data_IF_586268015815
#
_entry.id   IF_586268015815
#
_cell.length_a   1.000
_cell.length_b   1.000
_cell.length_c   1.000
_cell.angle_alpha   90.00
_cell.angle_beta   90.00
_cell.angle_gamma   90.00
#
_symmetry.space_group_name_H-M   'P 1'
#
loop_
_entity.id
_entity.type
_entity.pdbx_description
1 polymer ?
#
# COMPACT_ATOMS: atom_id res chain seq x y z
N UNK A 1 -24.40 -5.24 -20.87
CA UNK A 1 -23.87 -5.11 -18.87
C UNK A 1 -24.03 -5.52 -18.31
N UNK A 2 -23.72 -7.07 -18.23
CA UNK A 2 -23.18 -7.56 -17.12
C UNK A 2 -21.87 -8.38 -17.28
N UNK A 3 -21.18 -7.55 -17.72
CA UNK A 3 -19.50 -7.61 -17.76
C UNK A 3 -19.10 -6.59 -17.12
N UNK A 4 -19.78 -5.48 -17.03
CA UNK A 4 -19.53 -4.09 -16.11
C UNK A 4 -19.84 -4.25 -14.88
N UNK A 5 -20.70 -5.11 -14.49
CA UNK A 5 -21.64 -4.82 -13.32
C UNK A 5 -20.16 -6.15 -12.30
N UNK A 6 -19.97 -7.05 -13.10
CA UNK A 6 -19.15 -7.93 -12.39
C UNK A 6 -17.75 -7.27 -11.79
N UNK A 7 -17.07 -6.56 -13.32
CA UNK A 7 -15.71 -5.80 -13.18
C UNK A 7 -15.95 -4.58 -11.69
N UNK A 8 -17.00 -3.91 -11.82
CA UNK A 8 -17.53 -3.09 -10.50
C UNK A 8 -17.22 -3.91 -9.08
N UNK A 9 -18.08 -5.08 -8.90
CA UNK A 9 -17.93 -5.75 -7.75
C UNK A 9 -16.20 -6.70 -7.53
N UNK A 10 -15.79 -6.62 -8.42
CA UNK A 10 -14.38 -7.18 -8.14
C UNK A 10 -13.42 -6.03 -8.24
N UNK A 11 -13.52 -4.67 -8.31
CA UNK A 11 -12.79 -4.00 -8.29
C UNK A 11 -12.70 -3.25 -6.69
N UNK A 12 -14.38 -3.44 -5.58
CA UNK A 12 -14.57 -2.83 -4.86
C UNK A 12 -14.14 -4.04 -3.97
N UNK A 13 -13.94 -5.42 -4.21
CA UNK A 13 -13.70 -5.91 -3.07
C UNK A 13 -12.01 -6.12 -3.61
N UNK A 14 -11.48 -5.66 -4.09
CA UNK A 14 -9.41 -5.39 -4.58
C UNK A 14 -9.46 -4.16 -3.55
N UNK A 15 -10.33 -3.30 -3.44
CA UNK A 15 -10.25 -1.60 -2.74
C UNK A 15 -10.43 -2.50 -1.28
N UNK A 16 -11.08 -3.15 -0.88
CA UNK A 16 -11.65 -3.75 0.24
C UNK A 16 -9.98 -4.44 1.08
N UNK A 17 -9.97 -5.31 0.29
CA UNK A 17 -8.54 -6.42 0.69
C UNK A 17 -7.47 -5.69 0.59
N UNK A 18 -6.88 -4.73 -0.20
CA UNK A 18 -5.72 -3.50 -0.44
C UNK A 18 -6.09 -2.32 1.17
N UNK A 19 -7.35 -2.28 1.48
CA UNK A 19 -7.75 -1.28 2.84
C UNK A 19 -7.57 -1.58 3.81
N UNK A 20 -7.62 -2.99 3.69
CA UNK A 20 -7.94 -4.01 5.10
C UNK A 20 -6.25 -4.48 5.25
N UNK A 21 -5.42 -4.63 4.25
CA UNK A 21 -3.98 -4.90 4.40
C UNK A 21 -3.36 -3.34 4.72
N UNK A 22 -3.61 -2.57 4.39
CA UNK A 22 -3.12 -0.71 4.42
C UNK A 22 -3.49 -0.62 6.48
N UNK A 23 -4.57 -1.20 6.74
CA UNK A 23 -5.01 -1.01 8.21
C UNK A 23 -3.89 -1.42 8.74
N UNK A 24 -3.83 -3.19 8.43
CA UNK A 24 -2.98 -4.12 9.62
C UNK A 24 -1.54 -3.87 8.94
N UNK A 25 -0.85 -3.30 7.80
CA UNK A 25 0.51 -3.22 7.93
C UNK A 25 0.98 -1.54 8.91
N UNK A 26 0.38 -0.63 8.15
CA UNK A 26 0.37 0.86 8.76
C UNK A 26 0.04 0.67 10.20
N UNK A 27 -1.04 0.30 10.67
CA UNK A 27 -1.77 0.39 11.62
C UNK A 27 -0.43 -0.59 13.09
N UNK A 28 0.48 -1.87 12.57
CA UNK A 28 1.16 -2.18 13.50
C UNK A 28 2.46 -1.13 13.31
N UNK A 29 3.11 -1.40 12.31
CA UNK A 29 3.84 -0.30 11.93
C UNK A 29 3.84 1.18 12.84
N UNK A 30 2.65 1.68 12.48
CA UNK A 30 2.78 3.24 13.65
C UNK A 30 2.31 3.05 15.13
N UNK A 31 2.18 1.46 15.91
CA UNK A 31 2.18 1.11 16.54
C UNK A 31 2.44 2.23 17.59
N UNK A 32 3.90 2.71 17.13
CA UNK A 32 4.64 3.58 18.47
C UNK A 32 4.29 5.04 18.83
N UNK A 33 3.62 5.35 17.78
CA UNK A 33 3.36 6.66 17.84
C UNK A 33 1.44 6.65 19.23
N UNK A 34 1.34 5.73 19.35
CA UNK A 34 0.25 5.47 20.46
C UNK A 34 1.28 5.93 21.95
N UNK A 35 2.33 5.01 21.96
CA UNK A 35 3.53 5.35 23.06
C UNK A 35 3.72 6.79 23.00
N UNK A 36 3.97 7.55 22.51
CA UNK A 36 4.25 8.45 21.60
C UNK A 36 3.16 9.59 22.07
N UNK A 37 1.90 9.56 21.85
CA UNK A 37 0.77 10.48 22.37
C UNK A 37 0.36 10.25 23.61
N UNK A 38 0.47 9.02 24.19
CA UNK A 38 -0.28 8.90 25.33
C UNK A 38 1.23 8.91 26.56
N UNK A 39 2.06 7.85 26.20
CA UNK A 39 2.89 7.90 27.35
C UNK A 39 3.54 8.95 27.89
N UNK A 40 3.82 9.86 26.41
CA UNK A 40 4.89 10.74 26.66
C UNK A 40 4.01 12.32 26.20
N UNK A 41 3.13 12.34 25.95
CA UNK A 41 1.89 13.14 25.20
C UNK A 41 0.68 13.71 26.05
N UNK A 42 1.11 12.85 26.95
CA UNK A 42 -0.16 13.01 28.33
C UNK A 42 -1.74 12.81 27.62
N UNK A 43 -1.94 12.20 26.15
CA UNK A 43 -2.95 12.36 25.48
C UNK A 43 -3.93 10.72 26.60
N UNK A 44 -4.95 11.23 26.44
CA UNK A 44 -5.77 10.12 27.08
C UNK A 44 -5.73 8.29 26.11
N UNK A 45 -5.65 7.43 26.18
CA UNK A 45 -5.54 6.38 25.95
C UNK A 45 -6.91 6.19 24.72
N UNK A 46 -7.99 6.44 25.05
CA UNK A 46 -9.10 6.18 23.92
C UNK A 46 -8.84 7.17 22.95
N UNK A 47 -8.38 8.64 22.99
CA UNK A 47 -8.08 9.51 21.85
C UNK A 47 -7.07 9.21 20.84
N UNK A 48 -5.81 8.96 21.99
CA UNK A 48 -4.18 8.37 21.56
C UNK A 48 -4.95 7.25 20.30
N UNK A 49 -5.56 6.12 20.44
CA UNK A 49 -5.86 4.95 20.20
C UNK A 49 -7.08 5.33 18.92
N UNK A 50 -7.87 6.11 18.82
CA UNK A 50 -8.67 7.11 17.83
C UNK A 50 -7.65 7.48 16.77
N UNK A 51 -7.22 8.22 16.86
CA UNK A 51 -6.16 9.13 16.23
C UNK A 51 -5.15 7.96 15.54
N UNK A 52 -4.44 7.06 16.17
CA UNK A 52 -3.74 6.48 15.75
C UNK A 52 -4.72 5.12 14.89
N UNK A 53 -5.93 5.27 14.87
CA UNK A 53 -6.96 4.45 13.82
C UNK A 53 -6.86 5.22 12.61
N UNK A 54 -7.68 6.84 13.20
CA UNK A 54 -7.71 7.67 11.86
C UNK A 54 -6.60 8.01 10.75
N UNK A 55 -5.44 7.63 11.51
CA UNK A 55 -4.22 8.41 10.58
C UNK A 55 -3.71 7.04 9.87
N UNK A 56 -4.36 5.85 10.31
CA UNK A 56 -3.83 4.30 9.69
C UNK A 56 -4.97 4.32 8.56
N UNK A 57 -5.76 4.39 8.63
CA UNK A 57 -6.86 4.54 7.60
C UNK A 57 -6.85 5.54 6.56
N UNK A 58 -6.09 6.67 7.18
CA UNK A 58 -6.17 7.87 5.55
C UNK A 58 -4.46 7.80 5.06
N UNK A 59 -3.80 6.89 5.40
CA UNK A 59 -2.91 6.40 5.18
C UNK A 59 -2.83 4.80 3.79
N UNK A 60 -3.87 4.59 4.25
CA UNK A 60 -3.95 3.26 4.21
C UNK A 60 -5.42 3.16 2.49
N UNK A 61 -5.34 4.95 2.12
CA UNK A 61 -6.35 5.08 1.19
C UNK A 61 -5.41 4.93 0.33
N UNK A 62 -4.17 5.04 0.63
CA UNK A 62 -2.44 5.19 -0.89
C UNK A 62 -3.09 3.62 -1.45
N UNK A 63 -2.45 2.75 -0.43
CA UNK A 63 -2.69 1.33 -1.18
C UNK A 63 -3.77 0.69 -1.81
N UNK A 64 -4.69 1.51 -1.36
CA UNK A 64 -6.03 1.00 -1.89
C UNK A 64 -6.81 1.62 -3.32
N UNK A 65 -6.30 2.80 -3.14
CA UNK A 65 -6.19 3.70 -4.85
C UNK A 65 -5.44 3.11 -6.03
N UNK A 66 -3.96 2.21 -5.28
CA UNK A 66 -3.06 1.96 -6.31
C UNK A 66 -3.53 0.41 -6.79
N UNK A 67 -4.11 -0.11 -5.66
CA UNK A 67 -4.88 -1.30 -6.14
C UNK A 67 -6.04 -1.18 -7.02
N UNK A 68 -7.06 -0.48 -6.78
CA UNK A 68 -8.16 -0.66 -7.92
C UNK A 68 -7.82 0.75 -8.85
N UNK A 69 -7.45 1.25 -9.27
CA UNK A 69 -6.71 1.79 -10.23
C UNK A 69 -6.44 0.26 -11.03
N UNK A 70 -4.66 -0.34 -10.33
CA UNK A 70 -4.31 -1.16 -11.23
C UNK A 70 -5.28 -2.39 -11.93
N UNK A 71 -5.87 -2.57 -11.01
CA UNK A 71 -7.24 -3.70 -11.00
C UNK A 71 -8.24 -2.91 -12.18
N UNK A 72 -8.72 -2.16 -11.92
CA UNK A 72 -9.72 -1.44 -13.02
C UNK A 72 -9.25 -1.39 -14.43
N UNK A 73 -7.93 -1.51 -14.61
CA UNK A 73 -7.08 -0.85 -15.81
C UNK A 73 -6.78 -2.34 -16.64
N UNK A 74 -5.87 -3.32 -15.48
CA UNK A 74 -4.44 -3.73 -15.99
C UNK A 74 -5.71 -5.32 -15.31
N UNK A 75 -6.67 -5.57 -14.84
CA UNK A 75 -6.98 -7.55 -14.56
C UNK A 75 -7.39 -7.98 -15.97
N UNK A 76 -7.42 -7.79 -16.90
CA UNK A 76 -7.97 -8.40 -18.42
C UNK A 76 -7.04 -8.39 -19.05
N UNK A 77 -5.86 -7.81 -19.02
CA UNK A 77 -4.99 -7.71 -19.51
C UNK A 77 -3.71 -8.98 -19.46
N UNK A 78 -4.43 -9.82 -18.89
CA UNK A 78 -2.88 -11.06 -18.67
C UNK A 78 -1.94 -10.46 -16.88
N UNK A 79 -1.31 -11.33 -16.42
CA UNK A 79 -0.70 -11.31 -14.82
C UNK A 79 0.29 -10.58 -14.99
N UNK A 80 1.12 -10.23 -16.47
CA UNK A 80 2.40 -9.28 -16.23
C UNK A 80 1.93 -7.74 -16.46
N UNK A 81 0.90 -7.52 -17.13
CA UNK A 81 0.48 -6.22 -17.60
C UNK A 81 -0.56 -5.96 -15.49
N UNK A 82 -1.14 -6.75 -15.09
CA UNK A 82 -1.29 -6.50 -13.78
C UNK A 82 -0.13 -6.20 -13.03
N UNK A 83 0.86 -7.10 -12.99
CA UNK A 83 1.70 -7.38 -11.98
C UNK A 83 2.66 -5.59 -12.25
N UNK A 84 2.64 -5.33 -13.84
CA UNK A 84 3.57 -3.97 -14.10
C UNK A 84 2.65 -2.86 -13.83
N UNK A 85 1.03 -2.90 -13.59
CA UNK A 85 0.31 -1.99 -13.00
C UNK A 85 0.23 -1.59 -11.55
N UNK A 86 0.12 -2.47 -11.08
CA UNK A 86 0.12 -2.57 -9.27
C UNK A 86 1.65 -2.11 -9.23
N UNK A 87 2.96 -2.53 -10.11
CA UNK A 87 4.23 -2.05 -9.43
C UNK A 87 4.10 -0.24 -9.80
N UNK A 88 3.62 0.20 -10.81
CA UNK A 88 3.55 1.80 -11.37
C UNK A 88 2.66 2.45 -10.28
N UNK A 89 1.65 1.94 -9.91
CA UNK A 89 0.47 2.67 -9.36
C UNK A 89 1.13 2.52 -7.47
N UNK A 90 1.45 1.27 -7.47
CA UNK A 90 1.99 1.53 -5.94
C UNK A 90 3.24 2.52 -5.82
N UNK A 91 4.48 2.49 -6.51
CA UNK A 91 5.17 3.41 -6.75
C UNK A 91 4.94 4.80 -6.46
N UNK A 92 3.92 5.22 -7.84
CA UNK A 92 3.05 6.23 -7.72
C UNK A 92 2.27 6.79 -5.96
N UNK A 93 2.05 5.94 -5.45
CA UNK A 93 0.97 6.30 -4.23
C UNK A 93 1.46 6.48 -3.24
N UNK A 94 2.94 4.94 -3.29
CA UNK A 94 4.14 5.71 -2.29
C UNK A 94 4.53 7.27 -2.11
N UNK A 95 5.06 7.75 -3.55
CA UNK A 95 5.59 8.84 -3.58
C UNK A 95 4.42 10.56 -3.36
N UNK A 96 2.99 9.90 -3.88
CA UNK A 96 2.04 10.65 -3.52
C UNK A 96 1.90 10.80 -1.71
N UNK A 97 2.22 10.05 -0.91
CA UNK A 97 1.97 9.79 0.26
C UNK A 97 3.41 10.33 0.89
N UNK A 98 4.17 10.53 0.40
CA UNK A 98 5.93 11.07 0.76
C UNK A 98 5.77 12.74 0.76
N UNK A 99 4.56 13.23 -0.14
CA UNK A 99 4.48 14.89 -0.44
C UNK A 99 2.51 14.87 0.16
N UNK A 100 1.56 14.76 -0.03
CA UNK A 100 0.51 14.80 0.28
C UNK A 100 0.39 15.46 1.95
N UNK A 101 -0.18 16.47 2.06
CA UNK A 101 -0.01 16.95 3.74
C UNK A 101 1.19 17.04 4.21
N UNK A 102 2.34 17.68 3.70
CA UNK A 102 3.88 17.39 4.18
C UNK A 102 4.20 16.35 3.75
N UNK A 103 3.65 15.10 3.49
CA UNK A 103 3.97 13.68 3.40
C UNK A 103 4.29 12.74 5.02
N UNK A 104 4.61 11.64 4.89
CA UNK A 104 4.74 10.63 5.94
C UNK A 104 5.42 9.62 4.77
N UNK A 105 7.25 9.20 4.52
CA UNK A 105 7.57 8.55 3.67
C UNK A 105 8.07 7.50 4.64
N UNK A 106 7.57 7.25 6.10
CA UNK A 106 7.68 6.14 6.77
C UNK A 106 6.78 4.97 6.27
N UNK A 107 7.41 3.14 6.54
CA UNK A 107 7.09 2.50 6.47
C UNK A 107 6.96 2.19 4.98
N UNK A 108 7.69 2.77 4.07
CA UNK A 108 7.86 2.75 2.34
C UNK A 108 7.92 0.81 2.23
N UNK A 109 7.61 0.24 1.26
CA UNK A 109 7.59 -1.08 0.89
C UNK A 109 9.02 -1.38 0.92
N UNK A 110 9.90 -0.78 0.14
CA UNK A 110 11.21 -1.14 -0.44
C UNK A 110 11.86 -0.63 1.05
N UNK A 111 11.80 -0.41 1.70
CA UNK A 111 13.12 -0.98 3.16
C UNK A 111 12.72 -2.27 3.71
N UNK A 112 11.86 -2.89 3.64
CA UNK A 112 11.77 -4.41 3.68
C UNK A 112 13.11 -5.38 2.67
N UNK A 113 13.13 -4.58 1.68
CA UNK A 113 13.46 -5.07 0.84
C UNK A 113 15.24 -4.50 0.91
N UNK A 114 15.75 -4.24 1.79
CA UNK A 114 17.17 -3.94 2.51
C UNK A 114 18.49 -5.14 2.59
N UNK A 115 17.68 -6.12 3.35
CA UNK A 115 18.51 -7.51 3.15
C UNK A 115 17.97 -9.05 1.58
N UNK A 116 17.21 -8.14 1.01
CA UNK A 116 16.19 -8.71 0.28
C UNK A 116 16.88 -8.90 -1.51
N UNK A 117 16.24 -9.77 -2.20
CA UNK A 117 17.00 -10.45 -3.29
C UNK A 117 17.01 -9.00 -4.58
N UNK A 118 16.12 -7.92 -4.10
CA UNK A 118 15.75 -6.66 -5.22
C UNK A 118 16.77 -5.45 -4.63
N UNK A 119 17.52 -5.62 -3.64
CA UNK A 119 18.21 -4.34 -3.44
C UNK A 119 19.20 -4.04 -4.11
N UNK A 120 19.59 -4.49 -4.81
CA UNK A 120 20.54 -4.23 -6.14
C UNK A 120 19.89 -3.42 -6.68
N UNK A 121 18.62 -2.96 -6.78
CA UNK A 121 17.80 -1.81 -7.72
C UNK A 121 17.80 -0.47 -6.85
N UNK A 122 17.94 -0.69 -5.60
CA UNK A 122 17.68 0.44 -4.82
C UNK A 122 18.65 1.75 -5.02
N UNK A 123 20.07 1.44 -5.73
CA UNK A 123 20.80 2.41 -6.16
C UNK A 123 19.91 3.01 -7.36
N UNK A 124 19.65 2.63 -8.14
CA UNK A 124 18.97 3.02 -9.47
C UNK A 124 17.95 3.46 -9.78
N UNK A 125 17.06 2.69 -8.70
CA UNK A 125 15.90 3.45 -8.75
C UNK A 125 14.74 3.95 -7.78
N UNK A 126 15.28 3.91 -6.40
CA UNK A 126 14.98 4.26 -5.19
C UNK A 126 14.38 3.46 -4.20
N UNK A 127 13.95 4.11 -3.21
CA UNK A 127 13.06 2.85 -2.40
C UNK A 127 11.36 2.66 -2.57
N UNK A 128 10.79 3.94 -3.35
CA UNK A 128 9.53 3.65 -3.93
C UNK A 128 9.57 2.83 -4.82
N UNK A 129 10.20 3.16 -5.95
CA UNK A 129 10.21 1.97 -7.28
C UNK A 129 10.79 0.48 -6.72
N UNK A 130 11.53 0.86 -5.38
CA UNK A 130 11.83 -0.75 -5.03
C UNK A 130 10.44 -1.65 -4.47
N UNK A 131 9.98 -0.77 -3.74
CA UNK A 131 8.62 -0.95 -2.91
C UNK A 131 7.37 -1.25 -4.33
N UNK A 132 7.15 -0.57 -5.34
CA UNK A 132 6.65 -1.42 -6.63
C UNK A 132 7.25 -2.44 -7.12
N UNK A 133 8.41 -2.57 -7.63
CA UNK A 133 9.34 -3.95 -8.06
C UNK A 133 8.92 -5.04 -6.92
N UNK A 134 8.69 -5.18 -5.32
CA UNK A 134 8.20 -6.12 -4.70
C UNK A 134 6.79 -6.69 -5.09
N UNK A 135 5.79 -5.38 -5.12
CA UNK A 135 4.43 -5.92 -5.45
C UNK A 135 4.22 -6.35 -6.77
N UNK A 136 4.90 -5.57 -7.65
CA UNK A 136 5.05 -6.31 -9.27
C UNK A 136 5.67 -8.04 -8.95
N UNK A 137 6.47 -8.24 -8.16
CA UNK A 137 6.95 -9.60 -8.26
C UNK A 137 6.06 -10.42 -7.22
N UNK A 138 5.46 -9.89 -6.18
CA UNK A 138 4.23 -11.16 -5.32
C UNK A 138 3.11 -10.83 -6.06
N UNK A 139 2.71 -9.90 -7.08
CA UNK A 139 1.22 -10.34 -8.10
C UNK A 139 1.90 -11.42 -9.19
N UNK A 140 2.78 -11.23 -9.98
CA UNK A 140 3.46 -12.33 -10.40
C UNK A 140 2.86 -13.82 -9.93
N UNK A 141 3.51 -13.40 -8.77
CA UNK A 141 4.07 -15.28 -7.94
C UNK A 141 2.51 -15.69 -7.24
N UNK A 142 1.46 -14.73 -7.26
CA UNK A 142 0.58 -15.01 -6.92
C UNK A 142 -0.47 -15.23 -7.98
N UNK A 143 -0.64 -15.00 -9.27
CA UNK A 143 -1.09 -15.05 -10.59
C UNK A 143 -0.33 -16.78 -10.76
N UNK A 144 0.53 -17.42 -10.44
CA UNK A 144 1.09 -18.63 -10.76
C UNK A 144 0.54 -19.18 -9.92
N UNK A 145 0.19 -19.34 -8.88
CA UNK A 145 -0.40 -20.35 -8.09
C UNK A 145 -1.90 -20.31 -8.45
N UNK A 146 -2.78 -19.81 -8.91
CA UNK A 146 -3.75 -19.95 -9.77
C UNK A 146 -3.88 -20.81 -10.86
#
# INVERSE_FOLDING_TARGET
>A
MHIARSRGASTVMQAVLAFAFGMGWLGAGLAWLFISMHDYGGMPAPLAALALILFAAYLSVYPTLASAIAWRWCADRGPLRLALGLAGAWTLAELARGWVFTGFPWLALGYAQIDGPLTGLAPLAGVFALGGAAIGVASLCASALV
#
